data_IF_478940307258
#
_entry.id   IF_478940307258
#
_cell.length_a   1.000
_cell.length_b   1.000
_cell.length_c   1.000
_cell.angle_alpha   90.00
_cell.angle_beta   90.00
_cell.angle_gamma   90.00
#
_symmetry.space_group_name_H-M   'P 1'
#
loop_
_entity.id
_entity.type
_entity.pdbx_description
1 polymer ?
#
# COMPACT_ATOMS: atom_id res chain seq x y z
N UNK A 1 62.70 45.33 -11.52
CA UNK A 1 61.57 44.88 -12.00
C UNK A 1 61.29 43.40 -11.35
N UNK A 2 60.51 43.12 -9.72
CA UNK A 2 59.88 41.94 -9.88
C UNK A 2 58.69 42.13 -10.51
N UNK A 3 58.75 40.86 -11.11
CA UNK A 3 57.45 40.25 -11.27
C UNK A 3 56.79 39.03 -10.09
N UNK A 4 55.68 39.49 -9.77
CA UNK A 4 54.96 38.60 -8.34
C UNK A 4 54.16 37.98 -9.15
N UNK A 5 53.93 36.56 -9.27
CA UNK A 5 53.37 35.55 -9.74
C UNK A 5 52.23 35.44 -8.78
N UNK A 6 51.55 35.54 -9.09
CA UNK A 6 49.86 35.02 -8.32
C UNK A 6 49.58 33.74 -8.87
N UNK A 7 49.79 32.60 -7.68
CA UNK A 7 49.24 31.44 -7.86
C UNK A 7 47.93 31.71 -7.16
N UNK A 8 47.09 30.94 -8.43
CA UNK A 8 45.18 31.10 -7.94
C UNK A 8 44.94 29.84 -7.94
N UNK A 9 45.05 28.86 -6.88
CA UNK A 9 44.67 27.76 -6.70
C UNK A 9 42.69 27.61 -6.75
N UNK A 10 42.69 27.12 -8.02
CA UNK A 10 41.13 26.94 -8.26
C UNK A 10 40.82 25.39 -7.61
N UNK A 11 39.84 25.41 -6.68
CA UNK A 11 39.48 24.72 -5.68
C UNK A 11 38.17 24.45 -6.54
N UNK A 12 38.49 23.45 -7.08
CA UNK A 12 37.05 22.49 -8.11
C UNK A 12 36.49 21.85 -6.72
N UNK A 13 35.27 22.55 -5.96
CA UNK A 13 34.69 21.30 -4.75
C UNK A 13 33.37 20.54 -6.61
N UNK A 14 33.36 19.54 -6.55
CA UNK A 14 32.75 18.97 -7.33
C UNK A 14 31.09 18.51 -5.97
N UNK A 15 30.73 19.40 -5.91
CA UNK A 15 29.18 19.44 -5.22
C UNK A 15 28.37 18.30 -5.87
N UNK A 16 28.80 17.18 -5.52
CA UNK A 16 27.59 16.31 -6.10
C UNK A 16 26.02 16.54 -5.25
N UNK A 17 25.29 17.53 -6.25
CA UNK A 17 24.17 17.22 -5.48
C UNK A 17 23.24 15.91 -5.40
N UNK A 18 22.68 15.90 -4.35
CA UNK A 18 21.75 14.47 -4.17
C UNK A 18 21.06 14.90 -5.40
N UNK A 19 20.64 13.85 -5.96
CA UNK A 19 19.77 13.50 -6.62
C UNK A 19 18.41 13.36 -6.18
N UNK A 20 17.37 14.00 -6.13
CA UNK A 20 16.39 13.70 -4.87
C UNK A 20 15.19 12.95 -5.60
N UNK A 21 14.79 11.61 -5.33
CA UNK A 21 14.42 10.80 -5.99
C UNK A 21 12.81 10.66 -5.02
N UNK A 22 11.77 11.82 -4.93
CA UNK A 22 10.70 11.58 -4.92
C UNK A 22 9.65 11.02 -6.02
N UNK A 23 9.08 9.66 -5.46
CA UNK A 23 7.51 9.53 -5.59
C UNK A 23 6.66 11.12 -5.62
N UNK A 24 6.22 11.36 -6.46
CA UNK A 24 5.31 12.26 -6.59
C UNK A 24 4.03 11.15 -6.91
N UNK A 25 3.68 11.02 -6.11
CA UNK A 25 1.97 10.57 -6.50
C UNK A 25 1.21 11.90 -6.36
N UNK A 26 0.91 11.96 -7.62
CA UNK A 26 -0.44 13.37 -7.90
C UNK A 26 -1.67 13.11 -6.88
N UNK A 27 -1.50 12.70 -5.89
CA UNK A 27 -2.68 12.39 -5.53
C UNK A 27 -3.35 13.63 -4.59
N UNK A 28 -3.69 14.69 -4.17
CA UNK A 28 -3.54 14.78 -3.26
C UNK A 28 -3.75 14.34 -2.12
N UNK A 29 -3.57 14.93 -0.60
CA UNK A 29 -3.60 14.18 0.68
C UNK A 29 -4.76 14.03 1.20
N UNK A 30 -5.57 12.80 0.72
CA UNK A 30 -7.15 13.10 1.02
C UNK A 30 -7.28 12.87 2.85
N UNK A 31 -8.42 13.39 3.94
CA UNK A 31 -8.46 13.40 5.16
C UNK A 31 -10.00 13.43 5.20
N UNK A 32 -10.68 12.80 6.32
CA UNK A 32 -11.53 12.83 6.84
C UNK A 32 -11.74 14.08 7.81
N UNK A 33 -12.78 14.85 8.52
CA UNK A 33 -13.02 15.97 9.25
C UNK A 33 -14.33 14.95 9.53
N UNK A 34 -14.85 15.48 10.82
CA UNK A 34 -15.89 15.22 11.57
C UNK A 34 -17.35 15.49 10.33
N UNK A 35 -17.28 16.74 10.15
CA UNK A 35 -18.94 16.72 9.24
C UNK A 35 -18.70 16.05 8.19
N UNK A 36 -17.42 15.37 7.20
CA UNK A 36 -17.36 14.60 6.48
C UNK A 36 -17.52 13.07 6.62
N UNK A 37 -17.34 12.49 8.21
CA UNK A 37 -17.94 11.31 8.50
C UNK A 37 -19.53 11.54 8.57
N UNK A 38 -19.96 13.05 9.24
CA UNK A 38 -21.31 12.62 9.67
C UNK A 38 -22.19 12.65 8.26
N UNK A 39 -21.56 13.00 7.57
CA UNK A 39 -22.11 13.46 6.08
C UNK A 39 -22.37 12.08 5.21
N UNK A 40 -20.91 10.79 5.33
CA UNK A 40 -21.35 9.81 5.20
C UNK A 40 -22.98 8.35 5.81
N UNK A 41 -23.38 8.68 6.53
CA UNK A 41 -24.60 8.26 7.36
C UNK A 41 -24.68 6.75 7.69
N UNK A 42 -23.23 6.34 7.80
CA UNK A 42 -23.13 5.28 7.94
C UNK A 42 -23.75 4.19 8.71
N UNK A 43 -24.60 3.02 8.03
CA UNK A 43 -25.28 2.28 8.78
C UNK A 43 -24.84 1.51 9.37
N UNK A 44 -25.10 1.43 10.48
CA UNK A 44 -24.74 0.41 12.01
C UNK A 44 -24.73 -1.05 11.55
N UNK A 45 -25.96 -1.22 10.53
CA UNK A 45 -25.93 -2.61 10.49
C UNK A 45 -25.10 -3.64 9.35
N UNK A 46 -24.45 -2.06 8.17
CA UNK A 46 -23.81 -2.57 7.33
C UNK A 46 -22.51 -2.12 7.69
N UNK A 47 -21.77 -3.08 8.23
CA UNK A 47 -20.43 -2.91 8.87
C UNK A 47 -19.63 -3.97 8.10
N UNK A 48 -18.54 -3.51 7.10
CA UNK A 48 -17.63 -4.33 6.58
C UNK A 48 -16.23 -4.55 6.98
N UNK A 49 -15.84 -5.92 7.13
CA UNK A 49 -14.62 -5.98 8.11
C UNK A 49 -13.61 -5.83 7.40
N UNK A 50 -12.63 -4.80 8.31
CA UNK A 50 -11.64 -4.17 7.79
C UNK A 50 -10.18 -5.19 7.34
N UNK A 51 -10.49 -6.68 7.72
CA UNK A 51 -9.84 -7.60 7.46
C UNK A 51 -9.86 -8.26 6.61
N UNK A 52 -11.42 -8.48 5.85
CA UNK A 52 -11.64 -9.08 4.77
C UNK A 52 -11.46 -7.74 3.50
N UNK A 53 -11.48 -6.52 3.76
CA UNK A 53 -11.44 -5.49 3.09
C UNK A 53 -9.92 -5.50 2.33
N UNK A 54 -8.89 -5.91 2.94
CA UNK A 54 -7.53 -5.50 2.78
C UNK A 54 -7.01 -6.98 2.20
N UNK A 55 -6.17 -6.78 1.68
CA UNK A 55 -5.18 -8.27 0.73
C UNK A 55 -4.37 -8.90 2.03
N UNK A 56 -5.36 -9.74 3.01
CA UNK A 56 -5.06 -10.15 4.20
C UNK A 56 -4.12 -11.35 3.75
N UNK A 57 -3.57 -12.46 4.87
CA UNK A 57 -2.96 -13.54 5.05
C UNK A 57 -3.89 -14.43 4.79
N UNK A 58 -5.12 -14.53 4.67
CA UNK A 58 -5.84 -15.92 3.96
C UNK A 58 -5.72 -15.93 2.64
N UNK A 59 -5.77 -14.81 1.80
CA UNK A 59 -5.27 -14.57 0.42
C UNK A 59 -3.77 -14.92 0.03
N UNK A 60 -2.92 -15.57 0.80
CA UNK A 60 -1.79 -15.87 0.64
C UNK A 60 -2.06 -17.36 -0.61
N UNK A 61 -2.73 -18.63 0.24
CA UNK A 61 -2.83 -19.49 -0.87
C UNK A 61 -4.31 -19.56 -2.22
N UNK A 62 -4.40 -18.15 -2.08
CA UNK A 62 -5.52 -18.01 -3.42
C UNK A 62 -4.39 -18.87 -4.44
N UNK A 63 -5.02 -19.56 -5.45
CA UNK A 63 -4.30 -19.61 -6.80
C UNK A 63 -5.58 -18.78 -7.98
N UNK A 64 -4.85 -17.62 -8.33
CA UNK A 64 -5.71 -16.79 -8.86
C UNK A 64 -5.94 -16.97 -10.57
N UNK A 65 -4.55 -17.65 -10.47
CA UNK A 65 -4.47 -18.28 -12.27
C UNK A 65 -6.19 -18.85 -12.22
N UNK A 66 -6.16 -19.96 -11.48
CA UNK A 66 -8.00 -21.15 -11.38
C UNK A 66 -8.75 -20.29 -10.95
N UNK A 67 -8.68 -19.08 -10.16
CA UNK A 67 -9.72 -18.25 -9.69
C UNK A 67 -10.11 -17.43 -10.79
N UNK A 68 -9.29 -16.42 -11.67
CA UNK A 68 -9.94 -15.77 -12.59
C UNK A 68 -10.17 -15.94 -14.19
N UNK A 69 -9.38 -17.72 -14.32
CA UNK A 69 -10.65 -18.56 -14.95
C UNK A 69 -11.94 -18.89 -14.67
N UNK A 70 -12.12 -19.19 -13.42
CA UNK A 70 -13.84 -19.56 -13.47
C UNK A 70 -14.56 -18.48 -12.68
N UNK A 71 -13.81 -17.27 -12.34
CA UNK A 71 -14.95 -16.23 -11.99
C UNK A 71 -14.64 -15.03 -12.71
N UNK A 72 -14.02 -14.99 -13.22
CA UNK A 72 -13.42 -13.20 -14.19
C UNK A 72 -12.89 -13.79 -16.04
N UNK A 73 -13.31 -14.92 -16.47
CA UNK A 73 -12.25 -15.22 -17.50
C UNK A 73 -12.25 -14.24 -18.75
N UNK A 74 -13.48 -13.21 -18.69
CA UNK A 74 -13.53 -12.06 -19.30
C UNK A 74 -11.96 -11.10 -19.09
N UNK A 75 -11.68 -11.02 -17.87
CA UNK A 75 -10.71 -10.12 -17.52
C UNK A 75 -9.27 -10.90 -17.27
N UNK A 76 -9.16 -12.14 -18.13
CA UNK A 76 -7.64 -13.33 -17.65
C UNK A 76 -6.38 -12.37 -18.39
N UNK A 77 -6.53 -11.24 -19.31
CA UNK A 77 -5.57 -10.73 -19.91
C UNK A 77 -5.47 -9.17 -18.59
N UNK A 78 -6.56 -8.77 -18.22
CA UNK A 78 -5.74 -8.02 -17.08
C UNK A 78 -5.56 -8.19 -15.57
N UNK A 79 -5.35 -9.88 -14.98
CA UNK A 79 -5.44 -10.19 -14.17
C UNK A 79 -4.52 -9.46 -13.43
N UNK A 80 -3.11 -9.32 -14.23
CA UNK A 80 -1.75 -8.91 -13.49
C UNK A 80 -1.79 -8.00 -12.99
N UNK A 81 -2.61 -6.68 -14.18
CA UNK A 81 -3.03 -4.97 -13.51
C UNK A 81 -4.02 -4.81 -12.57
N UNK A 82 -4.55 -5.95 -12.42
CA UNK A 82 -5.68 -5.93 -11.39
C UNK A 82 -4.93 -6.39 -9.67
N UNK A 83 -4.40 -7.59 -10.07
CA UNK A 83 -3.48 -8.38 -8.83
C UNK A 83 -2.05 -7.27 -8.40
N UNK A 84 -1.59 -6.85 -9.62
CA UNK A 84 -0.61 -6.09 -9.13
C UNK A 84 -1.14 -4.46 -8.19
N UNK A 85 -2.26 -3.73 -8.67
CA UNK A 85 -2.80 -2.40 -8.20
C UNK A 85 -3.46 -3.22 -6.88
N UNK A 86 -4.34 -4.40 -6.50
CA UNK A 86 -4.55 -4.61 -5.14
C UNK A 86 -3.22 -5.43 -4.36
N UNK A 87 -2.23 -5.74 -5.01
CA UNK A 87 -0.88 -5.97 -4.21
C UNK A 87 -0.33 -4.57 -3.11
N UNK A 88 -0.28 -3.65 -4.64
CA UNK A 88 0.40 -2.56 -4.48
C UNK A 88 -0.52 -1.57 -2.82
N UNK A 89 -1.72 -1.21 -3.09
CA UNK A 89 -2.53 -0.60 -2.35
C UNK A 89 -2.79 -1.48 -0.87
N UNK A 90 -2.93 -2.72 -1.03
CA UNK A 90 -3.37 -3.95 -0.22
C UNK A 90 -4.80 -3.86 -0.32
N UNK A 91 -5.18 -4.13 -1.20
CA UNK A 91 -6.58 -4.14 -1.15
C UNK A 91 -7.45 -5.87 -2.06
N UNK A 92 -8.06 -6.33 -1.49
CA UNK A 92 -8.66 -7.67 -1.39
C UNK A 92 -9.29 -7.40 -3.18
N UNK A 93 -8.65 -8.16 -3.81
CA UNK A 93 -9.16 -8.22 -5.52
C UNK A 93 -10.43 -8.84 -5.60
N UNK A 94 -10.82 -9.60 -4.64
CA UNK A 94 -12.77 -9.55 -4.75
C UNK A 94 -13.07 -8.50 -4.80
N UNK A 95 -12.62 -7.54 -3.80
CA UNK A 95 -13.49 -6.09 -3.84
C UNK A 95 -13.92 -5.20 -4.94
N UNK A 96 -12.38 -5.07 -5.80
CA UNK A 96 -12.13 -4.64 -7.08
C UNK A 96 -13.00 -5.68 -8.13
N UNK A 97 -12.84 -6.74 -7.93
CA UNK A 97 -13.86 -7.75 -9.37
C UNK A 97 -15.65 -7.32 -8.98
N UNK A 98 -15.83 -7.32 -7.99
CA UNK A 98 -16.88 -6.65 -7.43
C UNK A 98 -18.05 -5.44 -7.51
N UNK A 99 -16.70 -4.75 -7.45
CA UNK A 99 -17.00 -3.05 -8.01
C UNK A 99 -17.04 -3.05 -9.31
N UNK A 100 -16.08 -3.76 -10.23
CA UNK A 100 -16.27 -3.66 -11.70
C UNK A 100 -17.65 -4.16 -12.05
N UNK A 101 -17.92 -5.64 -11.78
CA UNK A 101 -19.27 -6.26 -11.85
C UNK A 101 -20.59 -5.73 -11.69
N UNK A 102 -20.45 -4.97 -10.56
CA UNK A 102 -22.07 -3.93 -9.96
C UNK A 102 -21.75 -2.75 -11.10
N UNK A 103 -20.73 -2.18 -11.79
CA UNK A 103 -20.98 -0.97 -12.66
C UNK A 103 -21.18 -1.50 -13.47
N UNK A 104 -20.63 -2.39 -14.34
CA UNK A 104 -20.28 -2.54 -15.63
C UNK A 104 -20.94 -4.14 -16.60
N UNK A 105 -21.13 -4.99 -15.43
CA UNK A 105 -21.33 -6.63 -15.53
C UNK A 105 -20.51 -7.14 -16.27
N UNK A 106 -19.34 -6.70 -16.35
CA UNK A 106 -17.99 -7.05 -17.00
C UNK A 106 -17.60 -8.61 -16.82
N UNK A 107 -17.82 -9.25 -15.49
CA UNK A 107 -17.53 -10.80 -15.35
C UNK A 107 -19.08 -11.30 -15.70
N UNK A 108 -20.15 -11.07 -15.79
CA UNK A 108 -20.71 -11.86 -16.32
C UNK A 108 -21.70 -11.74 -17.56
N UNK A 109 -21.01 -10.52 -18.50
CA UNK A 109 -21.22 -10.12 -19.73
C UNK A 109 -20.37 -9.78 -20.85
N UNK A 110 -20.14 -10.67 -21.69
CA UNK A 110 -18.73 -10.83 -22.62
C UNK A 110 -18.66 -9.66 -23.45
N UNK A 111 -19.66 -9.34 -23.86
CA UNK A 111 -19.67 -8.21 -24.70
C UNK A 111 -19.90 -6.72 -23.89
N UNK A 112 -20.02 -6.48 -22.23
CA UNK A 112 -19.72 -5.46 -21.64
C UNK A 112 -18.44 -4.52 -22.28
N UNK A 113 -18.53 -3.09 -21.99
CA UNK A 113 -17.59 -2.64 -22.42
C UNK A 113 -16.51 -2.00 -21.37
N UNK A 114 -15.15 -2.61 -22.05
CA UNK A 114 -13.88 -2.49 -21.35
C UNK A 114 -13.53 -1.01 -21.20
N UNK A 115 -13.89 -0.53 -22.09
CA UNK A 115 -13.03 0.80 -21.90
C UNK A 115 -13.52 1.99 -20.34
N UNK A 116 -14.83 1.46 -19.91
CA UNK A 116 -15.50 2.21 -18.57
C UNK A 116 -15.84 1.54 -17.77
N UNK A 117 -14.96 -0.03 -17.06
CA UNK A 117 -15.83 -0.63 -16.47
C UNK A 117 -15.81 -0.10 -14.79
N UNK A 118 -15.51 1.30 -14.72
CA UNK A 118 -16.39 1.68 -13.07
C UNK A 118 -16.84 2.68 -13.46
N UNK A 119 -17.44 3.28 -14.44
CA UNK A 119 -18.34 4.29 -14.74
C UNK A 119 -19.01 4.80 -13.32
N UNK A 120 -18.43 5.98 -13.20
CA UNK A 120 -19.33 6.55 -11.70
C UNK A 120 -18.65 6.66 -10.67
N UNK A 121 -17.72 5.73 -10.92
CA UNK A 121 -17.48 5.53 -9.44
C UNK A 121 -15.26 6.29 -9.94
N UNK A 122 -14.94 6.01 -11.04
CA UNK A 122 -13.65 6.65 -11.71
C UNK A 122 -13.86 7.78 -13.23
N UNK A 123 -13.48 8.61 -12.85
CA UNK A 123 -13.36 9.62 -14.00
C UNK A 123 -12.55 9.42 -15.06
N UNK A 124 -11.22 8.91 -15.00
CA UNK A 124 -10.11 8.50 -15.65
C UNK A 124 -10.87 7.34 -17.15
N UNK A 125 -9.96 7.46 -17.98
CA UNK A 125 -10.28 7.34 -19.19
C UNK A 125 -9.68 5.79 -19.42
N UNK A 126 -9.84 4.47 -19.94
CA UNK A 126 -9.94 3.04 -20.36
C UNK A 126 -9.53 1.92 -18.53
N UNK A 127 -10.03 1.31 -19.05
CA UNK A 127 -9.78 -0.13 -18.01
C UNK A 127 -8.14 0.36 -16.90
N UNK A 128 -7.66 0.70 -17.35
CA UNK A 128 -6.08 0.86 -16.72
C UNK A 128 -6.25 1.60 -15.90
N UNK A 129 -6.22 2.59 -16.78
CA UNK A 129 -6.53 3.81 -15.21
C UNK A 129 -7.72 4.16 -14.14
N UNK A 130 -8.79 3.42 -14.75
CA UNK A 130 -9.84 3.32 -14.24
C UNK A 130 -9.54 2.55 -12.64
N UNK A 131 -8.74 1.15 -12.93
CA UNK A 131 -8.72 0.20 -11.66
C UNK A 131 -7.42 0.85 -11.28
N UNK A 132 -6.67 1.51 -11.45
CA UNK A 132 -5.11 2.68 -10.18
C UNK A 132 -5.86 3.46 -9.99
N UNK A 133 -7.49 4.21 -10.10
CA UNK A 133 -7.98 5.14 -9.78
C UNK A 133 -8.69 4.65 -8.49
N UNK A 134 -9.59 3.72 -8.44
CA UNK A 134 -10.00 3.00 -7.77
C UNK A 134 -9.41 2.58 -6.66
N UNK A 135 -8.74 1.71 -6.97
CA UNK A 135 -7.58 1.24 -5.65
C UNK A 135 -6.97 2.09 -4.92
N UNK A 136 -6.34 3.08 -5.47
CA UNK A 136 -6.21 4.28 -4.75
C UNK A 136 -6.97 4.85 -3.84
N UNK A 137 -8.15 5.09 -4.36
CA UNK A 137 -9.32 5.94 -3.82
C UNK A 137 -10.00 5.29 -2.62
N UNK A 138 -9.81 3.69 -2.45
CA UNK A 138 -10.12 2.98 -1.92
C UNK A 138 -9.09 3.01 -0.71
N UNK A 139 -7.81 2.67 -0.84
CA UNK A 139 -7.07 2.76 0.38
C UNK A 139 -7.02 4.18 0.68
N UNK A 140 -6.63 5.16 -0.35
CA UNK A 140 -6.73 6.50 0.50
C UNK A 140 -8.02 7.02 1.37
N UNK A 141 -8.81 6.31 1.34
CA UNK A 141 -10.28 6.06 2.24
C UNK A 141 -10.25 5.26 3.07
N UNK A 142 -9.68 4.64 2.83
CA UNK A 142 -9.27 3.31 4.66
C UNK A 142 -8.33 4.31 5.20
N UNK A 143 -7.35 4.34 4.74
CA UNK A 143 -6.39 4.91 5.65
C UNK A 143 -6.61 6.46 6.40
N UNK A 144 -7.39 7.33 5.59
CA UNK A 144 -7.86 8.12 5.84
C UNK A 144 -9.08 8.18 7.19
N UNK A 145 -9.71 7.39 7.26
CA UNK A 145 -10.15 7.33 8.20
C UNK A 145 -9.96 6.76 9.07
N UNK A 146 -8.85 5.45 9.16
CA UNK A 146 -8.12 5.29 9.94
C UNK A 146 -7.08 6.15 10.95
N UNK A 147 -6.92 7.35 10.62
CA UNK A 147 -5.91 8.05 10.73
C UNK A 147 -7.24 9.18 12.02
N UNK A 148 -8.42 9.58 11.19
CA UNK A 148 -9.73 10.24 11.69
C UNK A 148 -9.88 9.49 13.05
N UNK A 149 -9.58 8.15 13.00
CA UNK A 149 -10.19 7.33 14.06
C UNK A 149 -9.10 7.49 15.21
N UNK A 150 -7.99 7.40 15.03
CA UNK A 150 -6.41 7.21 16.09
C UNK A 150 -6.43 8.92 16.28
N UNK A 151 -6.77 10.05 15.77
CA UNK A 151 -7.00 10.85 16.28
C UNK A 151 -7.87 11.61 17.67
N UNK A 152 -8.86 10.56 16.96
CA UNK A 152 -9.96 10.40 18.31
C UNK A 152 -9.81 9.98 19.83
N UNK A 153 -9.05 9.08 19.58
CA UNK A 153 -8.75 8.39 20.81
C UNK A 153 -7.25 9.56 21.78
N UNK A 154 -6.23 9.92 20.83
CA UNK A 154 -5.04 10.94 21.40
C UNK A 154 -4.69 11.76 20.24
N UNK A 155 -4.91 12.95 20.35
CA UNK A 155 -3.87 14.09 19.55
C UNK A 155 -2.55 13.81 19.11
N UNK A 156 -2.16 12.92 19.50
CA UNK A 156 -0.64 12.83 19.75
C UNK A 156 -0.43 11.34 19.11
N UNK A 157 -1.49 10.40 19.33
CA UNK A 157 -1.40 8.55 18.60
C UNK A 157 -1.23 8.91 17.42
N UNK A 158 -2.25 9.33 16.81
CA UNK A 158 -2.22 10.06 15.06
C UNK A 158 -1.01 9.57 13.99
N UNK A 159 -0.19 10.06 14.48
CA UNK A 159 1.60 10.33 13.95
C UNK A 159 1.83 8.80 13.76
N UNK A 160 1.84 8.13 14.92
CA UNK A 160 2.28 7.28 15.24
C UNK A 160 1.88 5.57 15.25
N UNK A 161 0.34 5.44 15.35
CA UNK A 161 -0.61 4.52 15.11
C UNK A 161 0.34 3.28 14.99
N UNK A 162 0.90 2.85 16.14
CA UNK A 162 1.81 1.71 16.16
C UNK A 162 0.74 -0.07 15.71
N UNK A 163 1.47 -0.67 15.16
CA UNK A 163 0.87 -2.20 14.98
C UNK A 163 -0.17 -2.77 15.39
N UNK A 164 -0.06 -2.58 17.14
CA UNK A 164 -1.09 -2.71 18.14
C UNK A 164 -2.55 -1.84 17.66
N UNK A 165 -3.09 -2.70 16.80
CA UNK A 165 -4.80 -2.17 16.76
C UNK A 165 -5.73 -3.15 17.74
N UNK A 166 -5.21 -1.95 18.57
CA UNK A 166 -6.44 -3.04 20.05
C UNK A 166 -7.31 -2.51 19.44
N UNK A 167 -8.28 -4.04 19.10
CA UNK A 167 -9.87 -4.05 18.94
C UNK A 167 -10.64 -3.45 19.78
N UNK A 168 -10.21 -2.12 19.86
CA UNK A 168 -11.07 -1.23 21.14
C UNK A 168 -12.05 -0.55 20.27
N UNK A 169 -12.73 -0.85 19.05
CA UNK A 169 -13.99 -0.28 18.50
C UNK A 169 -15.41 0.51 19.62
N UNK A 170 -15.16 1.23 20.11
CA UNK A 170 -16.61 1.47 20.48
C UNK A 170 -17.59 0.67 20.01
N UNK A 171 -18.33 -0.20 20.37
CA UNK A 171 -19.66 -1.13 19.95
C UNK A 171 -20.63 -0.31 18.81
N UNK A 172 -20.18 0.69 18.62
CA UNK A 172 -21.15 1.65 17.54
C UNK A 172 -20.63 1.98 16.71
N UNK A 173 -18.91 2.22 16.05
CA UNK A 173 -18.47 2.62 15.38
C UNK A 173 -18.17 1.86 14.05
N UNK A 174 -18.51 2.64 12.81
CA UNK A 174 -18.11 1.97 11.49
C UNK A 174 -16.62 1.85 11.38
N UNK A 175 -16.07 0.75 10.10
CA UNK A 175 -15.36 0.30 9.83
C UNK A 175 -14.46 1.46 8.95
N UNK A 176 -13.20 1.26 9.15
CA UNK A 176 -12.36 2.21 7.76
C UNK A 176 -13.14 1.56 6.37
N UNK A 177 -12.88 -0.02 6.71
CA UNK A 177 -13.71 -0.48 5.11
C UNK A 177 -14.85 -0.01 4.90
N UNK A 178 -15.92 0.20 5.44
CA UNK A 178 -17.41 0.52 5.30
C UNK A 178 -17.30 2.22 4.86
N UNK A 179 -16.61 2.96 5.93
CA UNK A 179 -16.58 4.40 5.21
C UNK A 179 -15.87 4.52 4.17
N UNK A 180 -14.53 3.75 3.74
CA UNK A 180 -14.16 4.15 1.93
C UNK A 180 -15.14 3.79 1.21
N UNK A 181 -15.99 2.47 1.19
CA UNK A 181 -16.70 2.60 -0.07
C UNK A 181 -18.16 3.13 -0.05
N UNK A 182 -18.73 3.50 1.03
CA UNK A 182 -19.54 4.40 1.14
C UNK A 182 -18.74 5.72 0.94
N UNK A 183 -18.05 6.60 1.03
CA UNK A 183 -17.10 7.66 0.34
C UNK A 183 -17.23 7.80 -1.15
N UNK A 184 -16.61 5.98 -1.89
CA UNK A 184 -16.78 6.29 -3.29
C UNK A 184 -18.24 6.73 -3.89
N UNK A 185 -19.03 5.70 -3.38
CA UNK A 185 -20.23 5.92 -4.04
C UNK A 185 -21.04 7.21 -3.49
N UNK A 186 -20.63 7.56 -2.68
CA UNK A 186 -21.29 9.03 -2.22
C UNK A 186 -20.97 10.30 -3.68
N UNK A 187 -19.87 9.69 -4.18
CA UNK A 187 -19.28 10.67 -5.29
C UNK A 187 -20.01 10.50 -6.87
N UNK A 188 -20.67 8.84 -6.81
CA UNK A 188 -21.65 9.37 -7.59
C UNK A 188 -22.96 10.20 -8.17
N UNK A 189 -23.23 10.02 -6.79
CA UNK A 189 -24.57 10.58 -6.07
C UNK A 189 -24.98 12.45 -6.72
N UNK A 190 -23.52 12.90 -6.32
CA UNK A 190 -23.69 14.25 -6.89
C UNK A 190 -23.87 14.48 -8.46
N UNK A 191 -24.24 13.86 -8.92
CA UNK A 191 -24.20 13.41 -10.53
C UNK A 191 -25.38 13.85 -11.04
N UNK A 192 -26.53 13.03 -9.97
CA UNK A 192 -28.10 12.66 -10.06
C UNK A 192 -28.95 13.76 -9.58
N UNK A 193 -29.27 14.63 -9.89
CA UNK A 193 -30.07 15.70 -9.80
C UNK A 193 -31.59 15.55 -8.93
N UNK A 194 -31.82 14.27 -8.97
CA UNK A 194 -33.28 14.22 -8.51
C UNK A 194 -33.50 12.98 -7.85
N UNK A 195 -32.88 12.55 -6.55
CA UNK A 195 -33.16 12.15 -5.29
C UNK A 195 -32.30 11.93 -4.03
N UNK A 196 -33.45 11.62 -2.90
CA UNK A 196 -32.92 11.74 -1.56
C UNK A 196 -31.53 11.05 -1.17
N UNK A 197 -30.09 11.66 -1.24
CA UNK A 197 -29.24 11.17 -1.39
C UNK A 197 -28.92 9.81 -0.13
N UNK A 198 -29.48 9.80 0.84
CA UNK A 198 -29.10 8.80 1.98
C UNK A 198 -29.91 7.62 1.03
N UNK A 199 -30.94 7.72 0.50
CA UNK A 199 -31.27 5.74 0.19
C UNK A 199 -30.76 5.44 -1.11
N UNK A 200 -29.85 6.49 -1.97
CA UNK A 200 -28.88 5.93 -2.72
C UNK A 200 -27.56 4.75 -2.13
N UNK A 201 -27.05 6.11 -1.32
CA UNK A 201 -25.67 5.24 -1.13
C UNK A 201 -25.71 3.95 -0.31
N UNK A 202 -26.78 3.53 0.44
CA UNK A 202 -27.12 2.55 1.36
C UNK A 202 -27.41 1.55 0.11
N UNK A 203 -28.31 1.74 -0.32
CA UNK A 203 -28.61 0.97 -1.99
C UNK A 203 -27.30 0.44 -2.73
N UNK A 204 -26.48 1.22 -3.19
CA UNK A 204 -25.06 1.21 -3.27
C UNK A 204 -24.20 0.02 -2.91
N UNK A 205 -24.37 0.48 -1.05
CA UNK A 205 -23.71 -0.53 -0.93
C UNK A 205 -24.20 -1.87 -0.34
N UNK A 206 -25.56 -1.76 -0.54
CA UNK A 206 -26.27 -3.55 -0.18
C UNK A 206 -25.88 -4.00 -1.83
N UNK A 207 -26.38 -2.93 -2.86
CA UNK A 207 -26.12 -3.80 -4.25
C UNK A 207 -24.20 -4.05 -4.24
N UNK A 208 -23.35 -3.55 -3.88
CA UNK A 208 -22.08 -4.15 -3.54
C UNK A 208 -22.02 -5.45 -2.76
N UNK A 209 -22.54 -5.67 -1.87
CA UNK A 209 -22.47 -7.00 -1.16
C UNK A 209 -23.17 -8.01 -1.76
N UNK A 210 -24.66 -7.88 -2.40
CA UNK A 210 -25.30 -8.59 -3.31
C UNK A 210 -24.60 -9.27 -4.18
N UNK A 211 -24.00 -8.10 -5.01
CA UNK A 211 -22.97 -9.00 -6.20
C UNK A 211 -21.56 -9.69 -5.54
N UNK A 212 -21.32 -9.22 -4.77
CA UNK A 212 -20.25 -9.51 -4.03
C UNK A 212 -20.06 -11.15 -3.65
N UNK A 213 -21.43 -12.02 -2.37
CA UNK A 213 -22.25 -12.95 -2.01
C UNK A 213 -22.46 -13.51 -3.64
N UNK A 214 -23.11 -12.89 -4.19
CA UNK A 214 -23.16 -13.51 -5.29
C UNK A 214 -22.10 -13.95 -6.52
N UNK A 215 -20.85 -13.46 -6.67
CA UNK A 215 -19.72 -13.68 -7.52
C UNK A 215 -19.06 -14.59 -6.47
N UNK A 216 -18.78 -15.14 -4.96
CA UNK A 216 -18.18 -15.31 -4.32
C UNK A 216 -18.97 -15.92 -3.03
N UNK A 217 -19.78 -17.17 -3.51
CA UNK A 217 -20.70 -17.81 -2.74
C UNK A 217 -20.34 -18.41 -1.60
N UNK A 218 -18.50 -18.89 -1.62
CA UNK A 218 -17.50 -19.24 -0.73
C UNK A 218 -17.56 -18.19 0.19
N UNK A 219 -17.91 -17.16 0.34
CA UNK A 219 -17.28 -15.97 1.26
C UNK A 219 -18.53 -15.02 1.58
N UNK A 220 -19.69 -15.79 1.45
CA UNK A 220 -20.57 -15.57 1.55
C UNK A 220 -20.79 -14.90 2.86
N UNK A 221 -21.46 -13.78 3.44
CA UNK A 221 -21.84 -13.13 4.51
C UNK A 221 -20.29 -13.03 5.65
N UNK A 222 -18.81 -13.01 5.02
CA UNK A 222 -17.67 -13.16 5.33
C UNK A 222 -17.50 -11.74 5.54
N UNK A 223 -17.92 -10.96 4.73
CA UNK A 223 -17.20 -9.07 4.39
C UNK A 223 -17.66 -8.56 5.24
N UNK A 224 -19.15 -9.12 5.90
CA UNK A 224 -19.81 -8.07 7.04
C UNK A 224 -18.96 -8.63 8.55
N UNK A 225 -19.04 -7.84 9.09
CA UNK A 225 -18.76 -7.81 10.71
C UNK A 225 -19.51 -8.62 10.91
N UNK A 226 -19.16 -9.72 11.79
CA UNK A 226 -20.11 -10.47 12.53
C UNK A 226 -20.36 -9.99 13.62
N UNK A 227 -21.72 -9.46 14.32
CA UNK A 227 -22.17 -9.04 15.69
C UNK A 227 -21.80 -10.18 16.50
N UNK A 228 -21.69 -11.23 16.20
CA UNK A 228 -21.09 -12.61 17.18
C UNK A 228 -19.99 -12.60 17.70
N UNK A 229 -18.72 -11.39 16.80
CA UNK A 229 -17.60 -12.01 17.19
C UNK A 229 -16.84 -10.90 17.94
N UNK A 230 -17.09 -10.08 18.69
CA UNK A 230 -17.38 -9.17 19.99
C UNK A 230 -16.78 -9.80 21.72
N UNK A 231 -16.79 -11.26 21.48
CA UNK A 231 -16.33 -11.40 22.79
C UNK A 231 -15.87 -13.31 22.16
N UNK A 232 -14.92 -13.23 21.62
CA UNK A 232 -14.27 -14.55 21.37
C UNK A 232 -12.37 -13.92 20.35
N UNK A 233 -11.77 -12.88 21.14
CA UNK A 233 -10.55 -13.42 21.01
C UNK A 233 -10.13 -14.64 22.06
N UNK A 234 -9.72 -15.94 21.39
CA UNK A 234 -9.68 -16.33 22.60
C UNK A 234 -7.84 -16.20 22.19
N UNK A 235 -7.24 -15.87 23.23
CA UNK A 235 -6.01 -15.76 23.80
C UNK A 235 -5.96 -17.18 23.59
N UNK A 236 -5.63 -17.37 22.16
CA UNK A 236 -4.52 -18.24 21.43
C UNK A 236 -3.08 -17.54 21.72
N UNK A 237 -2.45 -18.12 22.87
CA UNK A 237 -1.13 -17.44 23.19
C UNK A 237 -0.65 -18.13 22.09
N UNK A 238 -0.42 -18.19 20.51
CA UNK A 238 0.60 -18.40 19.64
C UNK A 238 1.96 -17.33 20.37
N UNK A 239 2.70 -17.82 20.50
CA UNK A 239 4.19 -18.10 20.88
C UNK A 239 4.89 -17.03 19.41
N UNK A 240 4.20 -15.49 19.36
CA UNK A 240 3.93 -14.33 18.52
C UNK A 240 5.74 -14.74 17.61
N UNK A 241 6.21 -15.76 16.81
CA UNK A 241 7.15 -15.80 16.05
C UNK A 241 7.64 -14.35 16.16
N UNK A 242 8.69 -13.99 16.52
CA UNK A 242 9.84 -12.85 16.62
C UNK A 242 10.08 -12.66 15.27
N UNK A 243 9.16 -11.08 15.26
CA UNK A 243 9.50 -10.70 13.83
C UNK A 243 10.75 -9.91 13.92
N UNK A 244 11.93 -9.87 13.38
CA UNK A 244 12.53 -8.82 12.99
C UNK A 244 13.05 -8.64 11.17
N UNK A 245 13.43 -7.75 10.87
CA UNK A 245 14.29 -7.39 9.45
C UNK A 245 14.64 -7.03 8.73
N UNK A 246 15.59 -6.93 7.93
CA UNK A 246 17.61 -6.35 7.70
C UNK A 246 16.90 -5.42 6.10
N UNK A 247 17.74 -4.80 6.74
CA UNK A 247 17.97 -3.59 4.92
C UNK A 247 17.65 -4.96 3.86
N UNK A 248 17.41 -4.69 2.86
CA UNK A 248 17.22 -5.45 1.63
C UNK A 248 18.39 -5.50 0.38
N UNK A 249 19.63 -5.72 1.57
CA UNK A 249 20.68 -5.62 0.45
C UNK A 249 21.67 -6.58 1.11
N UNK A 250 22.85 -7.42 0.61
CA UNK A 250 23.42 -8.20 1.53
C UNK A 250 24.64 -7.52 2.07
N UNK A 251 25.65 -6.75 1.80
CA UNK A 251 26.44 -5.77 3.07
C UNK A 251 26.78 -4.50 2.63
N UNK A 252 27.39 -3.32 2.63
CA UNK A 252 27.96 -2.47 2.28
C UNK A 252 26.72 -1.74 2.66
N UNK A 253 26.06 -0.20 1.82
CA UNK A 253 25.33 0.70 2.27
C UNK A 253 24.54 1.08 1.20
N UNK A 254 23.34 1.75 1.23
CA UNK A 254 22.69 1.84 0.08
C UNK A 254 21.71 3.64 0.76
N UNK A 255 21.15 4.32 0.48
CA UNK A 255 20.55 5.75 0.19
C UNK A 255 19.04 5.10 0.82
N UNK A 256 18.42 6.20 1.77
CA UNK A 256 16.77 6.21 1.64
C UNK A 256 16.48 7.83 2.00
N UNK A 257 15.80 8.32 1.53
CA UNK A 257 15.21 9.84 1.91
C UNK A 257 13.89 8.94 3.18
N UNK A 258 13.24 10.09 3.51
CA UNK A 258 12.40 10.38 4.31
C UNK A 258 11.25 9.40 3.98
N UNK A 259 10.37 8.61 5.57
CA UNK A 259 10.03 7.54 5.31
C UNK A 259 8.52 8.38 4.80
N UNK A 260 7.48 7.56 4.04
CA UNK A 260 6.44 8.08 3.28
C UNK A 260 5.42 6.95 3.18
N UNK A 261 3.75 7.45 2.92
CA UNK A 261 2.50 6.45 3.15
C UNK A 261 2.75 6.91 1.62
N UNK A 262 2.33 5.37 0.93
CA UNK A 262 1.76 4.97 -0.37
C UNK A 262 0.27 4.69 -0.61
N UNK A 263 -0.84 5.40 0.58
CA UNK A 263 -1.86 4.86 0.48
C UNK A 263 -2.95 6.32 0.28
N UNK A 264 -1.61 7.29 -0.29
CA UNK A 264 -2.34 8.63 -0.86
C UNK A 264 -3.32 9.62 0.28
N UNK A 265 -3.19 9.36 1.69
CA UNK A 265 -3.77 9.73 3.09
C UNK A 265 -2.92 10.61 3.65
N UNK A 266 -1.59 10.36 2.99
CA UNK A 266 -0.52 10.78 4.13
C UNK A 266 -0.38 10.13 5.43
N UNK A 267 -0.94 9.18 5.38
CA UNK A 267 -0.89 7.84 6.96
C UNK A 267 -1.13 6.25 5.80
N UNK A 268 -0.69 5.29 7.01
CA UNK A 268 0.39 5.33 8.16
C UNK A 268 2.05 5.98 7.05
N UNK A 269 2.54 6.29 7.76
CA UNK A 269 5.05 6.22 7.27
C UNK A 269 4.93 4.85 7.55
N UNK A 270 4.67 4.01 6.23
CA UNK A 270 4.79 2.70 6.47
C UNK A 270 5.81 2.16 5.38
N UNK A 271 6.23 2.97 4.35
CA UNK A 271 7.38 2.89 2.63
C UNK A 271 8.65 3.96 3.52
N UNK A 272 9.87 3.11 2.42
CA UNK A 272 10.65 3.87 2.08
C UNK A 272 11.45 3.53 0.72
N UNK A 273 12.06 4.42 0.31
CA UNK A 273 12.77 4.38 -1.18
C UNK A 273 14.41 3.79 -0.71
N UNK A 274 14.91 2.86 -1.35
CA UNK A 274 16.15 2.63 -1.20
C UNK A 274 16.71 2.30 -2.25
N UNK A 275 17.93 3.01 -2.38
CA UNK A 275 18.36 2.82 -4.07
C UNK A 275 20.32 2.84 -2.94
N UNK A 276 21.42 2.17 -4.57
CA UNK A 276 22.40 1.91 -3.97
C UNK A 276 23.56 3.37 -4.26
N UNK A 277 23.16 4.74 -4.75
CA UNK A 277 23.72 5.53 -5.70
C UNK A 277 23.89 5.68 -7.01
N UNK A 278 23.28 4.72 -7.66
CA UNK A 278 23.85 4.66 -8.89
C UNK A 278 23.06 5.50 -10.15
N UNK A 279 21.74 5.85 -9.33
CA UNK A 279 20.69 7.49 -9.90
C UNK A 279 20.50 7.28 -10.99
N UNK A 280 20.49 6.15 -12.31
CA UNK A 280 19.84 6.88 -13.21
C UNK A 280 19.21 5.65 -14.05
N UNK A 281 18.43 5.85 -14.75
CA UNK A 281 17.73 5.00 -15.39
C UNK A 281 18.97 4.36 -16.76
N UNK A 282 19.07 2.96 -16.98
CA UNK A 282 20.07 2.47 -17.68
C UNK A 282 21.18 1.96 -16.96
N UNK A 283 21.02 2.47 -15.51
CA UNK A 283 22.59 1.67 -14.75
C UNK A 283 22.14 -0.26 -14.28
N UNK A 284 23.25 -0.45 -13.65
CA UNK A 284 23.44 -1.55 -13.54
C UNK A 284 22.70 -1.70 -12.23
N UNK A 285 21.67 -2.08 -11.61
CA UNK A 285 20.84 -2.24 -10.46
C UNK A 285 21.57 -3.32 -9.98
N UNK A 286 21.40 -3.38 -8.41
CA UNK A 286 21.68 -4.17 -7.44
C UNK A 286 20.61 -4.98 -7.19
N UNK A 287 20.64 -6.46 -6.77
CA UNK A 287 19.60 -7.74 -6.44
C UNK A 287 19.77 -6.73 -5.14
N UNK A 288 18.34 -6.81 -4.85
CA UNK A 288 17.33 -7.00 -3.89
C UNK A 288 17.08 -8.01 -2.76
N UNK A 289 17.22 -8.35 -1.55
CA UNK A 289 16.93 -9.30 -0.80
C UNK A 289 15.90 -8.98 -0.21
N UNK A 290 15.13 -10.30 0.41
CA UNK A 290 13.67 -10.47 1.28
C UNK A 290 14.55 -9.91 2.77
N UNK A 291 13.85 -8.97 3.51
CA UNK A 291 14.42 -8.38 5.04
C UNK A 291 14.08 -9.20 5.56
N UNK A 292 12.89 -10.15 5.32
CA UNK A 292 12.71 -11.67 6.34
C UNK A 292 12.28 -13.07 6.09
N UNK A 293 12.17 -13.49 6.37
CA UNK A 293 11.76 -15.05 6.03
C UNK A 293 10.45 -15.18 5.77
N UNK A 294 9.97 -16.13 5.03
CA UNK A 294 8.28 -15.80 4.41
C UNK A 294 7.70 -16.55 3.32
N UNK A 295 6.36 -16.61 3.09
CA UNK A 295 5.56 -17.06 1.99
C UNK A 295 6.21 -15.59 0.95
N UNK A 296 6.52 -16.24 -0.73
CA UNK A 296 6.14 -15.10 -1.38
C UNK A 296 4.63 -15.08 -2.54
N UNK A 297 4.12 -13.77 -2.32
CA UNK A 297 3.36 -13.36 -3.33
C UNK A 297 3.97 -12.63 -3.92
N UNK A 298 3.36 -12.74 -5.70
CA UNK A 298 4.12 -11.93 -6.81
C UNK A 298 2.75 -11.45 -7.07
N UNK A 299 2.73 -9.99 -7.33
CA UNK A 299 1.37 -9.76 -7.86
C UNK A 299 1.63 -9.12 -9.47
N UNK A 300 2.57 -9.14 -9.68
CA UNK A 300 3.48 -8.88 -11.33
C UNK A 300 4.76 -8.85 -11.48
N UNK A 301 5.05 -8.96 -12.57
CA UNK A 301 6.35 -8.59 -12.76
C UNK A 301 7.53 -7.64 -12.55
N UNK A 302 6.92 -6.16 -11.99
CA UNK A 302 7.70 -5.25 -10.67
C UNK A 302 6.96 -5.72 -9.22
N UNK A 303 6.33 -6.21 -8.97
CA UNK A 303 5.50 -6.48 -7.65
C UNK A 303 5.66 -7.40 -6.99
N UNK A 304 6.41 -7.48 -5.85
CA UNK A 304 6.47 -8.80 -4.58
C UNK A 304 6.39 -8.62 -3.49
N UNK A 305 5.57 -9.17 -2.67
CA UNK A 305 5.71 -9.55 -1.23
C UNK A 305 6.21 -10.55 0.02
N UNK A 306 6.58 -10.50 0.71
CA UNK A 306 6.85 -11.44 1.71
C UNK A 306 6.37 -11.49 2.97
N UNK A 307 5.32 -12.88 3.46
CA UNK A 307 4.64 -12.73 3.96
C UNK A 307 5.22 -13.46 5.68
N UNK A 308 5.95 -13.16 6.93
CA UNK A 308 5.95 -14.19 7.76
C UNK A 308 4.74 -14.50 8.73
N UNK A 309 5.01 -15.71 9.31
CA UNK A 309 4.67 -16.18 9.89
C UNK A 309 3.50 -15.50 11.31
N UNK A 310 4.44 -14.28 11.72
CA UNK A 310 4.16 -13.53 12.59
C UNK A 310 2.90 -12.32 11.96
N UNK A 311 2.34 -12.35 10.93
CA UNK A 311 1.52 -11.80 10.40
C UNK A 311 2.19 -10.20 9.62
N UNK A 312 3.46 -9.85 9.43
CA UNK A 312 4.23 -9.24 9.45
C UNK A 312 4.16 -9.54 7.66
N UNK A 313 3.98 -8.43 6.84
CA UNK A 313 4.96 -8.91 5.60
C UNK A 313 5.90 -7.15 4.97
N UNK A 314 6.67 -7.88 4.05
CA UNK A 314 7.43 -6.71 3.23
C UNK A 314 6.72 -6.21 1.80
N UNK A 315 6.53 -5.62 1.19
CA UNK A 315 6.24 -5.44 -0.14
C UNK A 315 7.39 -4.59 -0.81
N UNK A 316 7.86 -4.98 -2.34
CA UNK A 316 9.07 -4.91 -3.04
C UNK A 316 8.83 -4.50 -4.32
N UNK A 317 8.50 -2.85 -4.91
CA UNK A 317 7.70 -2.80 -5.90
C UNK A 317 8.90 -1.67 -6.49
N UNK A 318 8.74 -1.43 -7.80
CA UNK A 318 9.61 -1.19 -9.05
C UNK A 318 10.89 -2.31 -8.98
N UNK A 319 10.84 -3.51 -8.97
CA UNK A 319 11.15 -4.63 -9.32
C UNK A 319 11.65 -4.91 -10.55
N UNK A 320 12.29 -6.02 -10.83
CA UNK A 320 12.42 -6.63 -12.52
C UNK A 320 13.16 -7.84 -11.66
N UNK A 321 12.93 -8.78 -12.76
CA UNK A 321 14.23 -10.19 -12.81
C UNK A 321 14.03 -10.75 -11.19
N UNK A 322 12.08 -10.73 -11.35
CA UNK A 322 11.51 -11.75 -9.73
C UNK A 322 12.14 -13.89 -9.90
N UNK A 323 12.95 -13.48 -8.58
CA UNK A 323 13.63 -15.07 -8.92
C UNK A 323 12.02 -16.20 -8.22
N UNK A 324 10.83 -15.68 -7.54
CA UNK A 324 10.54 -16.54 -6.60
C UNK A 324 8.73 -15.98 -7.17
N UNK A 325 8.18 -17.42 -7.18
CA UNK A 325 6.52 -17.47 -7.56
C UNK A 325 5.66 -17.16 -6.09
N UNK A 326 4.21 -17.10 -6.66
CA UNK A 326 3.53 -17.10 -5.20
C UNK A 326 3.40 -18.43 -4.83
N UNK A 327 3.46 -18.62 -3.19
CA UNK A 327 3.64 -19.73 -2.51
C UNK A 327 4.87 -20.29 -2.68
N UNK A 328 5.85 -19.87 -3.23
CA UNK A 328 7.52 -19.48 -2.80
C UNK A 328 8.20 -19.58 -1.09
N UNK A 329 8.72 -20.45 -0.59
CA UNK A 329 8.89 -19.85 1.10
C UNK A 329 10.23 -19.71 0.93
N UNK A 330 10.71 -18.07 0.87
CA UNK A 330 12.51 -17.68 0.92
C UNK A 330 12.93 -17.79 2.30
N UNK A 331 14.10 -17.92 2.48
CA UNK A 331 14.86 -17.03 4.00
C UNK A 331 14.91 -15.90 4.07
N UNK A 332 15.36 -15.14 5.18
CA UNK A 332 15.95 -13.75 5.13
C UNK A 332 17.06 -13.77 4.17
N UNK A 333 17.29 -12.48 3.45
CA UNK A 333 19.00 -12.49 2.50
C UNK A 333 18.68 -13.46 1.48
N UNK A 334 17.42 -14.13 1.36
CA UNK A 334 17.09 -14.63 -0.04
C UNK A 334 16.96 -13.29 -1.33
N UNK A 335 17.71 -13.82 -2.66
CA UNK A 335 17.63 -12.88 -3.89
C UNK A 335 16.44 -12.50 -4.75
N UNK A 336 15.56 -11.77 -4.13
CA UNK A 336 14.36 -12.08 -4.99
C UNK A 336 14.16 -11.14 -6.05
N UNK A 337 14.93 -10.70 -6.37
CA UNK A 337 15.17 -9.76 -7.63
C UNK A 337 16.50 -8.70 -7.89
N UNK A 338 15.95 -7.55 -9.06
CA UNK A 338 16.84 -6.71 -8.72
C UNK A 338 15.76 -5.34 -8.80
N UNK A 339 16.41 -4.17 -8.06
CA UNK A 339 14.91 -3.06 -8.52
C UNK A 339 15.40 -2.59 -9.98
N UNK A 340 14.30 -1.75 -10.48
CA UNK A 340 14.47 -2.09 -12.09
C UNK A 340 15.45 -0.70 -12.76
N UNK A 341 16.09 -1.09 -13.10
CA UNK A 341 16.70 -0.15 -14.10
C UNK A 341 16.83 0.51 -15.45
N UNK A 342 15.29 0.44 -16.01
CA UNK A 342 14.41 1.40 -16.92
C UNK A 342 12.94 1.19 -15.83
N UNK A 343 12.46 2.37 -16.75
CA UNK A 343 11.05 3.18 -16.27
C UNK A 343 10.64 2.16 -16.93
N UNK A 344 9.90 1.69 -17.69
CA UNK A 344 8.95 0.66 -18.31
C UNK A 344 9.28 -0.45 -16.77
N UNK A 345 10.05 -0.92 -16.97
CA UNK A 345 9.96 -2.40 -15.73
C UNK A 345 10.21 -2.02 -14.80
N UNK A 346 10.19 -0.60 -14.02
CA UNK A 346 9.99 -0.44 -13.07
C UNK A 346 8.49 0.11 -12.66
N UNK A 347 7.84 0.03 -13.90
CA UNK A 347 6.44 0.66 -14.05
C UNK A 347 5.33 -0.44 -15.09
N UNK A 348 5.75 -1.92 -14.38
CA UNK A 348 4.89 -2.83 -15.37
C UNK A 348 3.64 -2.31 -15.44
N UNK A 349 2.52 -1.81 -14.82
CA UNK A 349 1.47 -1.87 -14.70
C UNK A 349 0.81 -0.51 -14.53
N UNK A 350 1.92 0.61 -14.23
CA UNK A 350 1.83 2.01 -14.15
C UNK A 350 2.18 2.75 -12.88
N UNK A 351 1.64 3.52 -12.54
CA UNK A 351 2.22 4.21 -11.26
C UNK A 351 3.30 5.42 -11.84
N UNK A 352 4.19 5.42 -10.75
CA UNK A 352 5.56 6.79 -11.13
C UNK A 352 6.41 6.46 -10.35
N UNK A 353 7.98 6.51 -10.96
CA UNK A 353 8.76 6.63 -10.36
C UNK A 353 10.13 7.73 -10.60
N UNK A 354 10.71 8.02 -10.06
CA UNK A 354 11.36 9.33 -10.86
C UNK A 354 12.91 9.20 -11.10
N UNK A 355 13.69 7.64 -10.12
CA UNK A 355 14.60 6.93 -10.83
C UNK A 355 14.79 5.31 -10.53
N UNK A 356 15.83 4.80 -10.73
CA UNK A 356 15.86 3.53 -10.39
C UNK A 356 16.10 3.32 -8.34
N UNK A 357 15.14 2.71 -7.79
CA UNK A 357 15.36 2.52 -6.51
C UNK A 357 14.31 0.80 -6.26
N UNK A 358 14.21 0.44 -5.26
CA UNK A 358 13.08 -0.34 -4.20
C UNK A 358 12.42 0.37 -3.86
N UNK A 359 10.96 0.65 -3.80
CA UNK A 359 10.05 0.54 -3.02
C UNK A 359 9.68 -0.24 -2.22
N UNK A 360 9.67 0.16 -0.72
CA UNK A 360 9.73 -1.10 0.43
C UNK A 360 8.50 -0.09 1.36
N UNK A 361 7.67 -1.44 2.12
CA UNK A 361 6.92 -1.19 2.67
C UNK A 361 6.28 -1.95 3.49
N UNK A 362 5.86 -1.88 4.96
CA UNK A 362 5.57 -2.79 5.93
C UNK A 362 4.53 -2.95 5.92
N UNK A 363 3.63 -3.88 6.44
CA UNK A 363 2.44 -4.47 6.48
C UNK A 363 2.15 -5.74 7.86
N UNK A 364 1.27 -5.74 8.09
CA UNK A 364 0.54 -6.59 8.99
C UNK A 364 -0.84 -7.10 9.07
N UNK A 365 -1.06 -7.94 9.05
CA UNK A 365 -1.73 -8.93 8.32
C UNK A 365 -2.70 -7.84 7.11
N UNK A 366 -2.08 -7.94 6.36
CA UNK A 366 -2.42 -7.36 5.02
C UNK A 366 -2.67 -5.62 4.82
N UNK A 367 -2.76 -4.80 6.22
CA UNK A 367 -2.86 -3.87 6.54
C UNK A 367 -1.23 -2.58 6.11
N UNK A 368 -1.14 -1.54 5.95
CA UNK A 368 -0.06 -0.66 6.07
C UNK A 368 0.20 -0.63 7.68
N UNK A 369 1.61 -0.26 7.96
CA UNK A 369 1.96 -0.14 9.19
C UNK A 369 2.84 0.63 9.21
N UNK A 370 2.83 1.51 10.48
CA UNK A 370 4.07 2.96 10.56
C UNK A 370 5.35 2.12 11.13
N UNK A 371 6.30 2.63 9.86
CA UNK A 371 7.86 2.41 10.31
C UNK A 371 8.49 2.65 11.76
N UNK A 372 7.42 3.85 11.93
CA UNK A 372 8.12 4.54 13.80
C UNK A 372 8.23 3.37 14.53
N UNK A 373 9.33 3.66 15.00
CA UNK A 373 9.98 2.70 16.14
C UNK A 373 10.13 0.63 15.78
N UNK A 374 9.86 0.87 14.47
CA UNK A 374 10.25 -0.54 13.93
C UNK A 374 12.19 -0.58 13.81
N UNK A 375 12.40 -2.05 13.82
CA UNK A 375 13.61 -1.87 13.66
C UNK A 375 13.89 -2.38 11.76
N UNK A 376 15.11 -2.06 11.77
CA UNK A 376 15.44 -3.35 10.66
C UNK A 376 16.88 -2.77 10.43
N UNK A 377 18.04 -3.73 10.71
CA UNK A 377 18.75 -4.17 10.32
C UNK A 377 19.73 -3.86 12.07
N UNK A 378 19.04 -3.83 13.05
CA UNK A 378 19.19 -3.04 14.37
C UNK A 378 19.06 -1.59 14.58
N UNK A 379 19.03 -0.94 13.48
CA UNK A 379 18.51 0.39 13.25
C UNK A 379 16.88 0.84 13.65
N UNK A 380 16.73 1.92 15.12
CA UNK A 380 15.64 1.96 14.79
C UNK A 380 15.15 3.38 14.23
N UNK A 381 13.66 3.12 13.42
CA UNK A 381 13.47 4.23 12.57
C UNK A 381 12.53 5.43 13.30
N UNK A 382 13.14 6.37 12.67
CA UNK A 382 12.08 7.42 13.46
C UNK A 382 11.54 7.84 12.03
N UNK A 383 10.15 8.28 11.47
CA UNK A 383 9.63 8.36 10.13
C UNK A 383 8.88 10.01 9.73
N UNK A 384 9.60 10.75 10.47
CA UNK A 384 9.52 12.29 10.48
C UNK A 384 7.72 12.89 11.12
N UNK A 385 7.88 13.69 9.99
CA UNK A 385 6.39 14.70 10.58
C UNK A 385 5.47 15.00 9.39
N UNK A 386 5.87 14.27 7.93
CA UNK A 386 5.22 14.35 6.92
C UNK A 386 5.39 13.39 5.42
N UNK A 387 5.25 13.44 4.85
CA UNK A 387 6.21 12.23 3.94
C UNK A 387 7.04 12.62 3.43
N UNK A 388 8.28 12.26 2.70
CA UNK A 388 9.82 12.96 2.59
C UNK A 388 10.63 13.66 3.97
N UNK A 389 9.89 13.27 4.83
CA UNK A 389 10.35 14.50 5.93
C UNK A 389 12.25 14.01 5.81
N UNK A 390 13.33 14.97 5.04
CA UNK A 390 14.27 14.29 5.72
C UNK A 390 15.46 15.03 6.60
N UNK A 391 14.06 15.83 7.27
CA UNK A 391 14.98 16.67 8.46
C UNK A 391 14.85 15.82 9.62
N UNK A 392 17.22 15.74 9.46
CA UNK A 392 17.56 14.46 10.67
C UNK A 392 16.83 14.86 11.88
N UNK A 393 16.46 15.71 12.25
CA UNK A 393 15.74 15.84 13.60
C UNK A 393 14.55 15.16 14.19
N UNK A 394 13.43 14.72 12.83
CA UNK A 394 12.64 13.99 12.60
C UNK A 394 12.91 12.68 12.19
N UNK A 395 13.42 12.46 10.84
CA UNK A 395 13.80 11.01 10.34
C UNK A 395 14.72 10.90 10.30
N UNK A 396 15.25 9.35 10.63
CA UNK A 396 16.62 8.92 10.79
C UNK A 396 16.30 7.46 11.26
N UNK A 397 17.38 6.65 10.70
CA UNK A 397 17.38 5.78 11.39
C UNK A 397 18.87 5.36 13.12
N UNK A 398 18.41 4.92 13.24
CA UNK A 398 19.24 5.10 14.88
C UNK A 398 19.63 3.88 15.18
N UNK A 399 21.13 3.31 15.81
CA UNK A 399 21.67 1.98 15.86
C UNK A 399 23.03 2.56 16.73
N UNK A 400 23.04 1.61 17.87
CA UNK A 400 24.09 2.53 18.95
C UNK A 400 24.08 3.84 19.65
N UNK A 401 23.03 4.79 19.06
CA UNK A 401 22.97 6.18 19.88
C UNK A 401 23.46 6.84 18.13
N UNK A 402 24.11 6.30 17.25
CA UNK A 402 24.43 7.08 16.43
C UNK A 402 23.19 6.94 15.37
N UNK A 403 22.86 8.61 14.88
CA UNK A 403 21.67 8.57 13.79
C UNK A 403 22.67 8.82 12.52
N UNK A 404 21.59 7.96 11.34
CA UNK A 404 21.51 8.21 9.82
C UNK A 404 20.74 8.97 9.23
N UNK A 405 20.81 10.37 8.87
CA UNK A 405 19.95 10.71 8.62
C UNK A 405 19.63 10.55 7.19
N UNK A 406 18.51 11.60 6.70
CA UNK A 406 18.16 11.23 4.94
C UNK A 406 19.52 11.12 3.72
N UNK A 407 19.45 10.34 2.83
CA UNK A 407 20.63 10.70 2.16
C UNK A 407 22.05 10.07 2.57
N UNK A 408 22.20 9.84 3.96
CA UNK A 408 23.24 9.31 4.08
C UNK A 408 23.55 7.99 4.11
N UNK A 409 25.19 7.82 3.96
CA UNK A 409 24.66 5.89 3.72
C UNK A 409 24.13 4.96 5.18
N UNK A 410 23.37 4.22 4.91
CA UNK A 410 22.74 3.55 5.51
C UNK A 410 23.24 2.32 5.44
N UNK A 411 24.27 1.78 6.54
CA UNK A 411 25.16 0.11 6.73
C UNK A 411 24.03 -0.42 7.04
N UNK A 412 24.07 -1.85 6.47
CA UNK A 412 23.45 -3.10 6.74
C UNK A 412 24.48 -3.59 7.59
#
# INVERSE_FOLDING_TARGET
>A
MKNNIINIALASSLGVSPMVFAEGHKHDDFSFTAQSIESLKLNALLVIDDTQFVFNNALLNEDWDNFFALHAPALEDKKELILHWAGYASINPKIILALIEQQSGLLSNPDADFTAPLAGLSDEQGFDAQIEDLVTKLSQRFYAYKQWQDSQVTATAAKYASTAITNQASSNSSTAATAALVSIFKKRNKLAVDQNPVDHQNSDLTGFLATFDSLFPENNGQLLRSSKNTVQSAEQQFVAASFSMNLPWPSGYWYSGGAHSNTGSGYPYSSLDFNDGSGNWGSNTPYVQAAHGGTVTRFSSCNIRVTHASGYSTNYYHMSNLQFNSGDYVQSGAWLGRYASSYNQALCEGGQSSGPHVHFTLLYNGQQVSLHNQYISGHRIDVGNSNYDDNCNRFYFERNGYRTCAWQPLYR
#
